data_IF_328906913446
#
_entry.id   IF_328906913446
#
_cell.length_a   1.000
_cell.length_b   1.000
_cell.length_c   1.000
_cell.angle_alpha   90.00
_cell.angle_beta   90.00
_cell.angle_gamma   90.00
#
_symmetry.space_group_name_H-M   'P 1'
#
loop_
_entity.id
_entity.type
_entity.pdbx_description
1 polymer ?
#
# COMPACT_ATOMS: atom_id res chain seq x y z
N UNK A 1 -45.17 -3.78 -31.74
CA UNK A 1 -43.96 -3.97 -30.56
C UNK A 1 -44.49 -5.61 -30.20
N UNK A 2 -43.54 -6.60 -30.16
CA UNK A 2 -43.57 -8.00 -29.90
C UNK A 2 -42.95 -8.86 -31.08
N UNK A 3 -41.56 -9.61 -30.93
CA UNK A 3 -41.18 -10.63 -31.50
C UNK A 3 -41.53 -11.46 -32.74
N UNK A 4 -40.46 -11.42 -33.02
CA UNK A 4 -40.09 -12.56 -33.99
C UNK A 4 -38.87 -12.71 -34.07
N UNK A 5 -38.32 -14.04 -33.04
CA UNK A 5 -37.17 -14.63 -33.99
C UNK A 5 -36.87 -15.08 -35.56
N UNK A 6 -35.57 -15.19 -35.79
CA UNK A 6 -35.06 -15.17 -36.89
C UNK A 6 -33.63 -15.89 -36.79
N UNK A 7 -33.99 -17.24 -37.16
CA UNK A 7 -32.82 -18.34 -37.10
C UNK A 7 -31.90 -17.72 -38.27
N UNK A 8 -30.31 -17.68 -38.34
CA UNK A 8 -29.84 -17.94 -39.86
C UNK A 8 -28.19 -18.28 -39.29
N UNK A 9 -27.84 -19.61 -39.08
CA UNK A 9 -27.06 -20.41 -40.44
C UNK A 9 -25.62 -20.37 -39.92
N UNK A 10 -25.10 -20.95 -39.10
CA UNK A 10 -23.70 -21.68 -39.36
C UNK A 10 -23.66 -22.76 -40.71
N UNK A 11 -23.08 -22.47 -41.69
CA UNK A 11 -22.70 -23.34 -42.38
C UNK A 11 -21.94 -24.76 -42.04
N UNK A 12 -22.73 -25.45 -42.45
CA UNK A 12 -22.29 -27.14 -42.47
C UNK A 12 -21.06 -27.18 -43.41
N UNK A 13 -20.00 -27.80 -42.64
CA UNK A 13 -18.92 -28.66 -43.66
C UNK A 13 -17.31 -28.21 -42.39
N UNK A 14 -16.90 -28.85 -42.11
CA UNK A 14 -16.44 -30.49 -42.34
C UNK A 14 -15.93 -31.13 -40.97
N UNK A 15 -16.57 -32.83 -40.71
CA UNK A 15 -16.26 -33.67 -40.60
C UNK A 15 -14.69 -34.20 -40.50
N UNK A 16 -13.58 -34.23 -39.77
CA UNK A 16 -12.68 -35.20 -39.76
C UNK A 16 -12.31 -35.35 -38.17
N UNK A 17 -12.21 -36.14 -38.16
CA UNK A 17 -11.50 -36.54 -36.73
C UNK A 17 -10.04 -36.09 -36.62
N UNK A 18 -10.54 -35.94 -35.09
CA UNK A 18 -9.10 -35.47 -34.84
C UNK A 18 -9.09 -35.63 -33.10
N UNK A 19 -8.85 -36.44 -32.64
CA UNK A 19 -8.65 -36.57 -31.11
C UNK A 19 -7.90 -35.98 -30.52
N UNK A 20 -8.99 -34.61 -29.57
CA UNK A 20 -8.32 -33.43 -28.76
C UNK A 20 -7.16 -34.31 -28.15
N UNK A 21 -5.93 -34.10 -28.30
CA UNK A 21 -5.17 -34.89 -27.00
C UNK A 21 -5.26 -33.43 -26.06
N UNK A 22 -5.42 -33.57 -24.78
CA UNK A 22 -5.20 -32.27 -24.35
C UNK A 22 -3.68 -31.77 -24.19
N UNK A 23 -4.08 -30.27 -24.56
CA UNK A 23 -3.06 -29.49 -24.87
C UNK A 23 -2.52 -29.09 -23.47
N UNK A 24 -1.19 -29.88 -23.25
CA UNK A 24 -0.97 -29.37 -21.73
C UNK A 24 -0.76 -27.74 -21.84
N UNK A 25 -1.48 -27.71 -20.63
CA UNK A 25 -1.35 -26.47 -19.95
C UNK A 25 0.22 -26.18 -19.12
N UNK A 26 1.03 -25.38 -19.88
CA UNK A 26 2.17 -25.11 -19.66
C UNK A 26 1.42 -23.73 -18.94
N UNK A 27 1.16 -23.33 -17.85
CA UNK A 27 1.60 -22.12 -17.26
C UNK A 27 2.32 -21.55 -17.44
N UNK A 28 2.88 -20.32 -17.95
CA UNK A 28 3.84 -19.84 -18.05
C UNK A 28 4.13 -20.22 -16.33
N UNK A 29 5.43 -20.57 -16.09
CA UNK A 29 6.47 -20.65 -14.88
C UNK A 29 6.26 -19.45 -14.77
N UNK A 30 5.45 -18.79 -13.86
CA UNK A 30 5.85 -17.33 -13.10
C UNK A 30 6.99 -17.36 -12.75
N UNK A 31 8.38 -17.40 -13.21
CA UNK A 31 9.48 -17.00 -12.89
C UNK A 31 9.22 -15.59 -11.70
N UNK A 32 9.12 -16.21 -10.56
CA UNK A 32 9.23 -15.24 -9.26
C UNK A 32 10.53 -14.20 -9.93
N UNK A 33 10.19 -13.27 -10.52
CA UNK A 33 10.88 -12.19 -10.60
C UNK A 33 11.68 -12.34 -9.42
N UNK A 34 13.16 -12.86 -9.11
CA UNK A 34 13.74 -12.06 -7.39
C UNK A 34 13.05 -10.85 -7.05
N UNK A 35 12.75 -10.32 -6.37
CA UNK A 35 12.74 -9.23 -5.63
C UNK A 35 13.59 -8.75 -6.40
N UNK A 36 13.96 -7.52 -6.64
CA UNK A 36 15.35 -6.53 -7.17
C UNK A 36 16.41 -6.37 -6.14
N UNK A 37 17.30 -7.66 -5.59
CA UNK A 37 18.09 -7.72 -4.39
C UNK A 37 18.25 -6.22 -3.12
N UNK A 38 17.55 -6.13 -2.65
CA UNK A 38 17.02 -4.62 -2.04
C UNK A 38 17.05 -3.66 -3.31
N UNK A 39 15.64 -3.69 -3.65
CA UNK A 39 15.64 -2.60 -4.54
C UNK A 39 16.18 -1.40 -3.57
N UNK A 40 17.24 -0.56 -4.71
CA UNK A 40 17.81 0.89 -3.84
C UNK A 40 16.70 1.73 -2.99
N UNK A 41 15.95 2.07 -3.38
CA UNK A 41 14.51 2.27 -2.96
C UNK A 41 14.00 2.62 -1.34
N UNK A 42 14.65 1.67 -0.64
CA UNK A 42 14.27 0.88 0.83
C UNK A 42 14.91 1.79 2.04
N UNK A 43 14.77 2.55 2.68
CA UNK A 43 15.54 3.00 3.71
C UNK A 43 15.37 1.54 5.40
N UNK A 44 16.19 0.61 4.99
CA UNK A 44 16.30 -0.67 5.90
C UNK A 44 17.22 -0.46 7.50
N UNK A 45 18.30 0.90 7.21
CA UNK A 45 18.82 0.86 7.99
C UNK A 45 17.59 1.86 9.55
N UNK A 46 17.36 2.79 8.62
CA UNK A 46 16.05 3.51 9.61
C UNK A 46 14.94 2.36 10.32
N UNK A 47 14.32 1.83 9.73
CA UNK A 47 13.51 0.71 9.87
C UNK A 47 13.78 -0.45 10.65
N UNK A 48 15.29 -1.18 10.64
CA UNK A 48 16.04 -1.68 12.07
C UNK A 48 15.79 -1.00 13.52
N UNK A 49 16.20 0.46 13.43
CA UNK A 49 16.21 1.26 14.45
C UNK A 49 15.39 1.51 14.94
N UNK A 50 14.43 1.51 14.25
CA UNK A 50 12.79 2.46 14.97
C UNK A 50 11.58 1.75 14.17
N UNK A 51 11.33 1.07 13.20
CA UNK A 51 10.06 0.27 12.79
C UNK A 51 9.01 -0.09 14.22
N UNK A 52 9.96 -1.02 14.80
CA UNK A 52 9.28 -1.82 16.06
C UNK A 52 8.65 -0.83 17.08
N UNK A 53 9.27 0.40 17.00
CA UNK A 53 8.28 1.32 17.71
C UNK A 53 7.34 1.90 17.27
N UNK A 54 7.93 2.50 15.89
CA UNK A 54 6.61 2.74 14.91
C UNK A 54 5.41 2.30 14.82
N UNK A 55 5.77 1.10 14.57
CA UNK A 55 4.80 -0.40 14.24
C UNK A 55 3.57 -0.42 15.83
N UNK A 56 4.21 -0.53 16.44
CA UNK A 56 2.83 -0.11 17.94
C UNK A 56 2.80 1.01 18.27
N UNK A 57 3.32 2.06 17.91
CA UNK A 57 2.16 3.56 18.44
C UNK A 57 1.54 3.28 16.95
N UNK A 58 1.60 3.19 15.47
CA UNK A 58 0.81 2.98 14.51
C UNK A 58 -0.37 2.19 14.76
N UNK A 59 0.14 0.95 15.57
CA UNK A 59 -1.57 0.09 15.58
C UNK A 59 -2.32 0.73 16.93
N UNK A 60 -1.32 1.30 17.97
CA UNK A 60 -2.45 2.11 18.92
C UNK A 60 -2.83 3.15 18.83
N UNK A 61 -3.29 4.14 17.03
CA UNK A 61 -3.85 5.21 17.07
C UNK A 61 -4.83 4.58 16.72
N UNK A 62 -6.46 5.69 16.91
CA UNK A 62 -7.85 4.97 17.11
C UNK A 62 -7.94 4.77 15.71
N UNK A 63 -8.92 4.06 15.32
CA UNK A 63 -9.27 3.66 14.10
C UNK A 63 -10.09 4.99 13.51
N UNK A 64 -10.00 5.37 12.47
CA UNK A 64 -10.92 6.45 11.84
C UNK A 64 -12.22 5.99 10.66
N UNK A 65 -12.96 6.83 10.47
CA UNK A 65 -14.31 6.49 9.11
C UNK A 65 -13.28 6.12 7.90
N UNK A 66 -13.11 5.25 6.86
CA UNK A 66 -12.84 5.26 5.70
C UNK A 66 -12.99 6.75 5.20
N UNK A 67 -14.23 7.42 5.24
CA UNK A 67 -14.08 9.29 4.68
C UNK A 67 -13.26 9.71 5.09
N UNK A 68 -12.69 9.60 6.34
CA UNK A 68 -11.31 10.30 6.77
C UNK A 68 -10.12 9.85 6.46
N UNK A 69 -9.79 8.47 6.13
CA UNK A 69 -8.91 8.30 5.78
C UNK A 69 -8.46 8.51 4.40
N UNK A 70 -9.67 8.41 3.27
CA UNK A 70 -9.93 8.88 1.64
C UNK A 70 -9.48 10.78 2.07
N UNK A 71 -9.49 11.23 2.83
CA UNK A 71 -9.38 12.44 2.93
C UNK A 71 -8.47 12.93 3.20
N UNK A 72 -7.53 12.29 4.01
CA UNK A 72 -6.23 12.47 4.47
C UNK A 72 -5.16 11.36 3.65
N UNK A 73 -5.72 10.85 2.26
CA UNK A 73 -4.51 9.79 1.77
C UNK A 73 -3.19 11.23 0.79
N UNK A 74 -4.32 12.02 0.76
CA UNK A 74 -3.32 12.97 0.07
C UNK A 74 -1.70 13.33 0.57
N UNK A 75 -1.84 13.52 1.76
CA UNK A 75 -0.51 13.60 2.99
C UNK A 75 -0.01 12.63 2.85
N UNK A 76 -0.44 11.10 2.47
CA UNK A 76 0.50 10.29 2.82
C UNK A 76 0.84 9.85 1.11
N UNK A 77 -0.26 10.23 0.49
CA UNK A 77 0.47 10.47 -0.97
C UNK A 77 1.61 10.96 -1.50
N UNK A 78 2.06 12.18 -0.70
CA UNK A 78 3.07 12.67 -0.89
C UNK A 78 4.39 11.79 -0.84
N UNK A 79 4.45 11.18 0.04
CA UNK A 79 5.63 9.63 0.20
C UNK A 79 5.67 8.81 -0.77
N UNK A 80 3.84 8.41 -1.15
CA UNK A 80 3.52 6.85 -1.56
C UNK A 80 4.45 7.46 -2.99
N UNK A 81 4.02 8.66 -3.98
CA UNK A 81 4.59 8.92 -5.36
C UNK A 81 6.11 8.19 -5.19
N UNK A 82 6.64 8.83 -4.26
CA UNK A 82 8.70 8.58 -4.45
C UNK A 82 8.36 6.98 -4.40
N UNK A 83 7.62 5.94 -4.67
CA UNK A 83 7.76 4.57 -4.74
C UNK A 83 6.86 4.25 -5.39
N UNK A 84 6.66 4.84 -6.90
CA UNK A 84 5.90 4.83 -7.92
C UNK A 84 6.12 3.77 -8.81
N UNK A 85 7.35 3.63 -9.01
CA UNK A 85 8.03 2.41 -9.52
C UNK A 85 7.40 0.93 -9.20
N UNK A 86 6.93 0.72 -7.86
CA UNK A 86 6.64 -0.38 -7.52
C UNK A 86 5.27 -0.75 -7.70
N UNK A 87 4.04 0.08 -8.07
CA UNK A 87 2.33 0.11 -8.58
C UNK A 87 2.50 0.27 -9.68
N UNK A 88 3.54 1.27 -10.72
CA UNK A 88 3.39 1.11 -12.45
C UNK A 88 4.18 0.37 -13.32
N UNK A 89 4.91 0.15 -12.83
CA UNK A 89 6.11 -0.59 -13.49
C UNK A 89 6.66 0.47 -14.54
N UNK A 90 7.13 1.67 -13.92
CA UNK A 90 7.69 2.41 -14.98
C UNK A 90 9.32 2.80 -14.09
N UNK A 91 10.59 2.64 -15.03
CA UNK A 91 11.97 2.65 -14.42
C UNK A 91 12.36 4.26 -13.80
N UNK A 92 11.17 5.28 -13.54
CA UNK A 92 11.25 6.19 -13.07
C UNK A 92 10.28 6.78 -12.08
N UNK A 93 10.69 7.06 -10.64
CA UNK A 93 9.22 7.85 -10.07
C UNK A 93 9.26 9.21 -10.24
N UNK A 94 7.94 9.83 -10.34
CA UNK A 94 8.10 10.91 -10.23
C UNK A 94 8.39 12.29 -9.82
N UNK A 95 8.46 12.01 -8.66
CA UNK A 95 9.22 12.50 -7.80
C UNK A 95 10.76 11.68 -6.90
N UNK A 96 11.92 12.11 -6.30
CA UNK A 96 13.01 11.06 -5.45
C UNK A 96 12.51 11.40 -3.73
N UNK A 97 12.81 10.30 -3.27
CA UNK A 97 12.70 9.94 -2.01
C UNK A 97 12.59 11.67 -0.95
N UNK A 98 13.81 11.99 -1.34
CA UNK A 98 14.47 13.49 -0.46
C UNK A 98 13.33 14.77 -0.89
N UNK A 99 12.75 14.45 -1.97
CA UNK A 99 11.65 15.52 -2.28
C UNK A 99 10.62 15.41 -1.63
N UNK A 100 9.97 14.31 -1.86
CA UNK A 100 8.86 13.66 -1.07
C UNK A 100 8.97 13.90 0.57
N UNK A 101 10.05 13.49 1.07
CA UNK A 101 10.33 13.77 2.63
C UNK A 101 9.95 15.58 2.55
N UNK A 102 10.32 16.02 1.58
CA UNK A 102 10.73 18.02 1.82
C UNK A 102 8.81 18.27 1.70
N UNK A 103 8.16 17.77 0.73
CA UNK A 103 6.95 18.03 0.19
C UNK A 103 5.99 17.74 1.69
N UNK A 104 6.64 16.45 2.46
CA UNK A 104 5.75 16.26 3.64
C UNK A 104 5.93 17.24 4.71
N UNK A 105 7.18 17.66 4.89
CA UNK A 105 7.51 18.71 5.61
C UNK A 105 6.97 20.27 5.77
N UNK A 106 6.74 20.76 4.10
CA UNK A 106 6.48 21.74 3.92
C UNK A 106 4.61 21.55 4.00
N UNK A 107 4.17 20.50 3.74
CA UNK A 107 2.89 20.03 4.13
C UNK A 107 2.32 20.19 5.89
N UNK A 108 3.47 19.99 6.66
CA UNK A 108 3.45 19.31 7.74
C UNK A 108 3.93 21.16 8.54
N UNK A 109 4.13 21.84 7.96
CA UNK A 109 4.70 22.92 8.30
C UNK A 109 4.22 24.31 9.75
N UNK A 110 2.90 23.56 9.57
CA UNK A 110 2.08 24.07 10.65
C UNK A 110 2.07 23.52 12.16
N UNK A 111 2.71 22.81 12.00
CA UNK A 111 2.85 21.59 12.87
C UNK A 111 4.40 22.40 14.15
N UNK A 112 4.54 22.36 15.05
CA UNK A 112 5.31 22.12 16.17
C UNK A 112 6.58 21.30 15.60
N UNK A 113 7.52 21.75 15.68
CA UNK A 113 8.86 20.93 14.92
C UNK A 113 8.72 19.07 15.88
N UNK A 114 8.52 19.29 16.71
CA UNK A 114 8.69 17.84 17.56
C UNK A 114 7.47 16.47 16.98
N UNK A 115 6.36 17.51 16.96
CA UNK A 115 4.80 17.27 16.51
C UNK A 115 5.48 16.29 15.03
N UNK A 116 5.74 17.66 14.25
CA UNK A 116 6.09 17.33 12.71
C UNK A 116 7.10 15.95 12.16
N UNK A 117 8.53 16.52 13.08
CA UNK A 117 9.35 15.23 12.87
C UNK A 117 8.51 13.67 13.40
N UNK A 118 8.09 13.84 14.18
CA UNK A 118 7.15 12.20 14.85
C UNK A 118 5.93 12.05 13.92
N UNK A 119 5.01 12.55 13.21
CA UNK A 119 3.94 12.56 12.23
C UNK A 119 4.42 12.16 11.30
N UNK A 120 5.96 12.44 10.92
CA UNK A 120 6.29 12.26 9.45
C UNK A 120 7.08 10.77 9.64
N UNK A 121 7.72 10.63 10.67
CA UNK A 121 8.41 8.83 11.07
C UNK A 121 7.26 8.49 10.59
N UNK A 122 6.40 8.54 11.46
CA UNK A 122 4.96 7.53 11.10
C UNK A 122 4.64 7.19 9.57
N UNK A 123 4.09 8.46 8.95
CA UNK A 123 3.45 8.78 8.08
C UNK A 123 4.40 7.39 6.95
N UNK A 124 5.62 7.89 7.08
CA UNK A 124 6.76 7.32 6.30
C UNK A 124 7.09 5.74 6.18
N UNK A 125 7.26 5.71 7.34
CA UNK A 125 7.32 4.47 7.84
C UNK A 125 6.02 3.65 7.37
N UNK A 126 4.77 3.67 7.80
CA UNK A 126 3.33 3.21 6.91
C UNK A 126 3.84 3.02 5.89
N UNK A 127 4.11 4.23 4.94
CA UNK A 127 4.03 3.93 3.64
C UNK A 127 5.36 3.14 3.10
N UNK A 128 6.21 2.93 3.75
CA UNK A 128 7.55 2.55 3.53
C UNK A 128 7.02 0.92 3.46
N UNK A 129 6.42 0.14 4.51
CA UNK A 129 5.89 -1.22 4.53
C UNK A 129 4.93 -1.72 3.51
N UNK A 130 3.24 -0.47 3.10
CA UNK A 130 2.98 -0.79 2.43
C UNK A 130 3.42 -0.73 0.89
N UNK A 131 4.64 -0.26 0.60
CA UNK A 131 4.97 -0.73 -0.77
C UNK A 131 6.06 -1.81 -0.55
N UNK A 132 7.01 -2.29 0.75
CA UNK A 132 7.38 -3.49 0.58
C UNK A 132 6.66 -4.28 -0.20
N UNK A 133 5.37 -4.58 0.30
CA UNK A 133 3.98 -5.38 -0.13
C UNK A 133 3.51 -5.55 -1.58
N UNK A 134 3.37 -4.18 -2.29
CA UNK A 134 3.53 -3.64 -3.35
C UNK A 134 4.32 -5.09 -4.57
N UNK A 135 5.87 -4.51 -3.53
CA UNK A 135 7.08 -5.13 -4.39
C UNK A 135 6.93 -7.06 -4.43
N UNK A 136 7.09 -7.13 -3.80
CA UNK A 136 7.24 -8.78 -3.00
C UNK A 136 5.73 -9.71 -2.38
N UNK A 137 5.65 -10.32 -3.27
CA UNK A 137 4.64 -11.11 -3.13
C UNK A 137 5.03 -11.76 -1.83
N UNK A 138 6.10 -12.24 -1.81
CA UNK A 138 7.30 -13.34 -0.90
C UNK A 138 7.11 -12.65 0.19
N UNK A 139 7.07 -11.71 0.74
CA UNK A 139 7.33 -10.80 1.62
C UNK A 139 6.51 -11.41 3.06
N UNK A 140 5.03 -11.98 2.78
CA UNK A 140 4.16 -12.46 4.25
C UNK A 140 4.68 -13.63 4.31
N UNK A 141 5.85 -14.24 3.75
CA UNK A 141 6.29 -15.87 3.87
C UNK A 141 7.60 -15.28 4.68
N UNK A 142 8.15 -14.81 4.68
CA UNK A 142 9.88 -14.07 5.24
C UNK A 142 9.75 -14.06 6.71
N UNK A 143 10.22 -15.06 7.31
CA UNK A 143 10.33 -15.09 9.01
C UNK A 143 10.64 -13.94 9.54
N UNK A 144 11.91 -12.80 8.83
CA UNK A 144 12.77 -11.89 9.45
C UNK A 144 11.54 -10.42 9.30
N UNK A 145 10.62 -10.20 8.68
CA UNK A 145 9.44 -9.31 8.86
C UNK A 145 8.17 -9.56 9.67
N UNK A 146 8.18 -10.54 10.40
CA UNK A 146 6.78 -11.15 11.11
C UNK A 146 6.17 -9.90 11.84
N UNK A 147 6.57 -9.10 12.50
CA UNK A 147 6.05 -7.87 13.19
C UNK A 147 6.04 -6.65 11.67
N UNK A 148 5.76 -6.73 10.61
CA UNK A 148 5.50 -5.75 9.68
C UNK A 148 4.22 -6.75 9.19
N UNK A 149 4.04 -8.25 9.73
CA UNK A 149 2.46 -8.53 9.17
C UNK A 149 1.38 -7.74 10.54
N UNK A 150 0.14 -7.97 10.10
CA UNK A 150 -1.02 -7.08 10.66
C UNK A 150 -1.90 -8.14 10.45
N UNK A 151 -1.55 -9.08 9.71
CA UNK A 151 -2.54 -10.36 9.46
C UNK A 151 -2.09 -11.30 9.93
N UNK A 152 -3.07 -12.28 10.78
CA UNK A 152 -2.99 -13.77 11.02
C UNK A 152 -2.55 -14.70 9.88
N UNK A 153 -1.32 -15.66 9.97
CA UNK A 153 -1.38 -16.82 9.25
C UNK A 153 -2.27 -17.27 9.26
N UNK A 154 -2.88 -18.21 10.12
CA UNK A 154 -3.75 -18.83 10.37
C UNK A 154 -5.58 -18.92 9.72
N UNK A 155 -5.13 -17.55 9.36
CA UNK A 155 -6.78 -17.33 8.49
C UNK A 155 -6.81 -17.67 7.40
N UNK A 156 -5.79 -18.43 6.60
CA UNK A 156 -5.65 -18.45 5.47
C UNK A 156 -5.27 -19.98 4.91
N UNK A 157 -6.08 -20.12 4.02
CA UNK A 157 -6.30 -21.87 3.71
C UNK A 157 -4.83 -22.74 3.34
N UNK A 158 -3.85 -21.77 3.15
CA UNK A 158 -2.27 -22.55 2.69
C UNK A 158 -1.55 -21.33 2.49
N UNK A 159 -0.11 -21.74 1.91
CA UNK A 159 0.73 -20.76 1.26
C UNK A 159 0.50 -19.92 0.19
N UNK A 160 -0.39 -20.90 -0.51
CA UNK A 160 -0.51 -19.76 -1.82
C UNK A 160 -1.77 -18.53 -1.72
N UNK A 161 -2.47 -19.42 -0.77
CA UNK A 161 -3.57 -18.30 0.05
C UNK A 161 -3.15 -17.12 0.40
N UNK A 162 -2.19 -17.41 1.11
CA UNK A 162 -1.07 -16.44 2.12
C UNK A 162 -0.73 -15.21 0.89
N UNK A 163 -0.19 -16.19 -0.04
CA UNK A 163 1.01 -15.11 -0.96
C UNK A 163 -0.40 -14.34 -1.94
N UNK A 164 -1.16 -14.69 -2.23
CA UNK A 164 -1.93 -13.91 -3.33
C UNK A 164 -3.48 -13.15 -2.26
N UNK A 165 -3.73 -13.30 -1.37
CA UNK A 165 -4.64 -12.49 -0.82
C UNK A 165 -4.12 -11.83 0.44
N UNK A 166 -3.24 -12.75 1.46
CA UNK A 166 -2.38 -12.17 2.96
C UNK A 166 -1.56 -10.89 2.26
N UNK A 167 -0.53 -11.45 1.07
CA UNK A 167 -0.24 -9.60 0.65
C UNK A 167 -1.17 -8.37 1.13
N UNK A 168 -2.50 -8.80 -0.30
CA UNK A 168 -2.87 -7.81 -0.32
C UNK A 168 -3.80 -6.82 0.83
N UNK A 169 -4.23 -8.01 1.90
CA UNK A 169 -4.76 -7.72 2.55
C UNK A 169 -3.75 -6.74 3.88
N UNK A 170 -2.64 -7.29 3.87
CA UNK A 170 -1.72 -6.37 4.82
C UNK A 170 -1.47 -5.21 3.94
N UNK A 171 -0.66 -4.89 3.07
CA UNK A 171 -0.65 -4.03 2.64
C UNK A 171 -2.03 -2.96 2.65
N UNK A 172 -3.30 -3.11 1.84
CA UNK A 172 -4.24 -2.42 2.46
C UNK A 172 -4.00 -1.98 3.70
N UNK A 173 -3.91 -2.70 5.12
CA UNK A 173 -3.87 -2.66 6.40
C UNK A 173 -2.42 -1.36 6.36
N UNK A 174 -1.83 -1.47 5.81
CA UNK A 174 -0.62 -0.77 6.14
C UNK A 174 -1.10 0.84 5.26
N UNK A 175 -1.39 0.62 4.20
CA UNK A 175 -2.38 2.19 3.55
C UNK A 175 -2.92 2.74 4.58
N UNK A 176 -4.13 1.81 5.05
CA UNK A 176 -5.21 2.31 6.49
C UNK A 176 -3.98 2.98 7.03
N UNK A 177 -3.38 2.81 7.85
CA UNK A 177 -2.47 2.93 9.10
C UNK A 177 -1.56 4.52 8.55
N UNK A 178 -1.08 4.06 7.40
CA UNK A 178 -0.44 5.75 6.77
C UNK A 178 -1.72 6.81 6.88
N UNK A 179 -2.47 6.51 6.50
CA UNK A 179 -3.90 7.44 5.97
C UNK A 179 -4.44 7.68 7.43
N UNK A 180 -4.19 7.24 8.83
CA UNK A 180 -4.41 7.37 9.92
C UNK A 180 -3.78 8.11 10.51
N UNK A 181 -2.42 8.08 10.71
CA UNK A 181 -1.07 8.77 10.63
C UNK A 181 -1.44 10.58 10.37
N UNK A 182 -2.12 10.71 8.75
CA UNK A 182 -1.79 11.62 8.03
C UNK A 182 -3.11 12.30 8.60
N UNK A 183 -4.03 12.13 9.20
CA UNK A 183 -5.41 12.19 9.53
C UNK A 183 -5.39 13.12 10.95
N UNK A 184 -4.18 12.13 11.59
CA UNK A 184 -3.77 12.54 12.86
C UNK A 184 -3.07 14.04 13.21
N UNK A 185 -2.22 14.06 12.08
CA UNK A 185 -1.23 15.18 11.41
C UNK A 185 -1.86 16.66 11.21
N UNK A 186 -3.30 16.26 10.53
CA UNK A 186 -4.10 17.63 10.19
C UNK A 186 -5.27 17.64 11.58
N UNK A 187 -5.41 16.79 12.17
CA UNK A 187 -6.63 17.13 13.52
C UNK A 187 -5.15 18.06 14.19
N UNK A 188 -4.27 17.55 14.64
CA UNK A 188 -3.37 18.39 15.76
C UNK A 188 -3.09 19.84 15.04
N UNK A 189 -3.12 19.97 13.43
CA UNK A 189 -3.22 21.37 13.48
C UNK A 189 -4.00 21.93 13.49
N UNK A 190 -5.12 21.78 13.31
CA UNK A 190 -6.54 22.38 13.62
C UNK A 190 -6.96 22.38 15.43
N UNK A 191 -6.80 21.82 15.95
CA UNK A 191 -6.59 22.16 17.17
C UNK A 191 -5.83 23.07 17.85
N UNK A 192 -4.58 23.77 17.31
CA UNK A 192 -3.62 24.39 17.77
C UNK A 192 -3.99 25.91 17.25
N UNK A 193 -4.56 25.55 15.58
CA UNK A 193 -4.96 27.00 14.56
C UNK A 193 -6.24 27.39 15.78
N UNK A 194 -7.47 26.37 16.10
CA UNK A 194 -8.35 26.64 17.13
C UNK A 194 -8.08 27.44 18.41
N UNK A 195 -6.11 27.14 19.35
CA UNK A 195 -6.03 27.23 20.50
C UNK A 195 -6.03 29.10 20.43
N UNK A 196 -4.69 29.02 19.14
CA UNK A 196 -4.29 30.43 19.16
C UNK A 196 -5.47 31.57 18.58
N UNK A 197 -6.78 31.44 18.47
CA UNK A 197 -7.82 31.99 17.32
C UNK A 197 -8.56 32.11 18.62
N UNK A 198 -8.61 31.62 19.50
CA UNK A 198 -9.10 31.66 20.72
C UNK A 198 -8.55 32.49 22.19
N UNK A 199 -6.88 32.26 21.90
CA UNK A 199 -5.92 33.38 22.88
C UNK A 199 -5.83 34.79 22.24
N UNK A 200 -6.58 34.95 21.05
CA UNK A 200 -6.07 36.25 20.92
C UNK A 200 -7.46 37.10 20.38
N UNK A 201 -8.46 36.71 21.18
CA UNK A 201 -9.80 37.29 21.46
C UNK A 201 -10.04 37.46 22.82
N UNK A 202 -9.25 36.99 23.55
CA UNK A 202 -8.84 37.28 25.20
C UNK A 202 -8.58 38.57 25.55
#
# INVERSE_FOLDING_TARGET
MDNTTTANRVPAGVITGGQFAPTPHNEPALTLIPAPVDGPDFDYEFEADHGPGLAKELQALPRIPAKAAISAGRVADLIRDSYAVYWTGEDSAPRTRAEAVQDLEEALGYLPRDKREHHMQLIRFAVHEEMKHWADSGHVLNPEHKYELLIEEADYTGEDDLLDNGQEENRERWELLANTAAHYAVAAGNAISVQHSSAAVA
#
